data_IF_349870420571
#
_entry.id   IF_349870420571
#
_cell.length_a   1.000
_cell.length_b   1.000
_cell.length_c   1.000
_cell.angle_alpha   90.00
_cell.angle_beta   90.00
_cell.angle_gamma   90.00
#
_symmetry.space_group_name_H-M   'P 1'
#
loop_
_entity.id
_entity.type
_entity.pdbx_description
1 polymer ?
#
# COMPACT_ATOMS: atom_id res chain seq x y z
N UNK A 1 5.46 6.15 12.41
CA UNK A 1 5.43 6.93 11.69
C UNK A 1 4.12 7.83 11.77
N UNK A 2 4.04 8.49 12.31
CA UNK A 2 2.96 9.52 12.36
C UNK A 2 2.27 10.21 10.91
N UNK A 3 1.35 9.87 10.85
CA UNK A 3 1.13 10.93 9.17
C UNK A 3 0.60 11.84 9.78
N UNK A 4 0.88 13.23 9.27
CA UNK A 4 1.00 14.73 9.55
C UNK A 4 -0.12 14.88 9.33
N UNK A 5 -0.74 14.91 8.04
CA UNK A 5 -2.20 15.06 7.69
C UNK A 5 -3.57 14.42 8.29
N UNK A 6 -3.17 13.36 9.52
CA UNK A 6 -4.18 12.85 10.37
C UNK A 6 -4.73 13.98 11.45
N UNK A 7 -5.93 14.43 11.73
CA UNK A 7 -6.74 14.70 13.04
C UNK A 7 -5.94 14.39 14.02
N UNK A 8 -5.79 15.68 15.09
CA UNK A 8 -5.17 15.14 16.76
C UNK A 8 -5.85 13.70 17.03
N UNK A 9 -5.06 13.07 17.55
CA UNK A 9 -5.56 11.76 18.14
C UNK A 9 -5.18 10.66 17.35
N UNK A 10 -5.48 10.66 15.71
CA UNK A 10 -4.89 9.67 15.07
C UNK A 10 -4.27 9.53 14.47
N UNK A 11 -3.10 9.53 15.13
CA UNK A 11 -1.55 9.13 15.04
C UNK A 11 -1.08 7.89 14.44
N UNK A 12 -1.94 7.10 14.23
CA UNK A 12 -1.61 5.55 13.37
C UNK A 12 -0.79 5.79 12.58
N UNK A 13 -0.03 4.63 12.37
CA UNK A 13 0.56 4.34 10.74
C UNK A 13 -0.09 3.70 10.27
N UNK A 14 0.65 4.01 8.73
CA UNK A 14 0.41 3.57 7.62
C UNK A 14 0.71 2.18 7.34
N UNK A 15 0.01 1.07 6.42
CA UNK A 15 0.70 0.30 5.69
C UNK A 15 0.08 0.70 4.30
N UNK A 16 1.70 0.50 3.37
CA UNK A 16 2.10 0.88 1.93
C UNK A 16 1.86 -0.81 1.17
N UNK A 17 1.48 -0.36 0.34
CA UNK A 17 1.66 -1.93 -0.53
C UNK A 17 2.08 -1.88 -1.84
N UNK A 18 3.24 -1.63 -2.15
CA UNK A 18 3.77 -1.60 -3.50
C UNK A 18 4.45 -2.62 -4.54
N UNK A 19 4.13 -2.53 -5.90
CA UNK A 19 4.27 -3.96 -6.61
C UNK A 19 6.02 -3.33 -7.35
N UNK A 20 7.03 -3.81 -7.27
CA UNK A 20 8.33 -3.82 -7.60
C UNK A 20 8.91 -4.72 -8.91
N UNK A 21 8.24 -3.92 -9.75
CA UNK A 21 8.58 -4.67 -11.49
C UNK A 21 10.64 -4.17 -11.46
N UNK A 22 11.48 -5.30 -11.58
CA UNK A 22 12.64 -5.38 -11.90
C UNK A 22 12.38 -5.41 -13.81
N UNK A 23 13.11 -4.14 -14.09
CA UNK A 23 13.40 -4.44 -16.01
C UNK A 23 14.33 -4.56 -16.14
N UNK A 24 15.63 -4.18 -15.47
CA UNK A 24 16.85 -4.88 -15.96
C UNK A 24 17.55 -4.64 -14.49
N UNK A 25 19.14 -4.95 -14.63
CA UNK A 25 19.95 -4.82 -13.47
C UNK A 25 20.25 -3.57 -12.85
N UNK A 26 20.12 -2.41 -13.28
CA UNK A 26 19.91 -0.94 -13.02
C UNK A 26 18.85 -0.28 -12.81
N UNK A 27 17.73 -0.80 -13.25
CA UNK A 27 16.35 -0.23 -13.65
C UNK A 27 15.20 -0.91 -13.26
N UNK A 28 14.52 -0.59 -12.42
CA UNK A 28 13.53 -0.75 -11.52
C UNK A 28 12.28 0.56 -11.21
N UNK A 29 11.28 -0.51 -11.57
CA UNK A 29 9.58 0.65 -11.82
C UNK A 29 8.88 -0.33 -10.23
N UNK A 30 8.63 0.65 -9.15
CA UNK A 30 8.16 0.59 -8.01
C UNK A 30 6.70 1.25 -8.17
N UNK A 31 5.47 0.48 -8.47
CA UNK A 31 3.78 0.90 -8.40
C UNK A 31 3.39 0.63 -7.31
N UNK A 32 3.01 2.04 -6.84
CA UNK A 32 2.13 2.54 -5.64
C UNK A 32 0.77 1.53 -5.62
N UNK A 33 0.30 0.30 -4.95
CA UNK A 33 -1.14 -0.16 -5.29
C UNK A 33 -2.12 0.45 -4.92
N UNK A 34 -1.78 0.62 -3.38
CA UNK A 34 -2.30 0.79 -2.17
C UNK A 34 -2.06 1.23 -0.85
N UNK A 35 -2.71 2.46 -0.13
CA UNK A 35 -1.70 3.24 0.91
C UNK A 35 -3.25 2.78 2.12
N UNK A 36 -3.07 2.60 3.21
CA UNK A 36 -4.69 2.58 4.46
C UNK A 36 -3.73 2.81 5.62
N UNK A 37 -4.59 3.42 6.69
CA UNK A 37 -4.38 3.62 7.97
C UNK A 37 -4.30 2.43 7.99
N UNK A 38 -3.02 1.63 9.37
CA UNK A 38 -3.47 0.47 10.14
C UNK A 38 -4.73 0.37 10.99
N UNK A 39 -5.38 1.25 11.67
CA UNK A 39 -6.71 0.92 12.39
C UNK A 39 -7.89 0.50 11.45
N UNK A 40 -7.84 1.15 10.08
CA UNK A 40 -8.89 0.97 8.90
C UNK A 40 -9.27 -0.11 8.35
N UNK A 41 -7.89 -1.41 8.19
CA UNK A 41 -7.87 -2.51 8.02
C UNK A 41 -7.15 -3.81 8.97
N UNK A 42 -7.34 -4.33 9.96
CA UNK A 42 -6.59 -5.37 10.69
C UNK A 42 -5.84 -6.68 9.63
N UNK A 43 -6.78 -6.92 8.91
CA UNK A 43 -6.39 -8.28 8.38
C UNK A 43 -6.32 -7.98 6.84
N UNK A 44 -6.28 -8.27 6.40
CA UNK A 44 -5.82 -8.17 4.52
C UNK A 44 -6.50 -10.01 3.97
N UNK A 45 -7.07 -9.83 3.54
CA UNK A 45 -7.60 -11.42 2.89
C UNK A 45 -7.22 -12.06 1.48
N UNK A 46 -7.06 -12.73 1.17
CA UNK A 46 -6.44 -13.38 -0.24
C UNK A 46 -6.91 -12.78 -1.09
N UNK A 47 -8.60 -12.39 -1.41
CA UNK A 47 -9.17 -12.22 -2.14
C UNK A 47 -9.05 -10.52 -2.42
N UNK A 48 -9.06 -9.87 -1.20
CA UNK A 48 -8.68 -8.38 -1.26
C UNK A 48 -7.38 -7.98 -2.29
N UNK A 49 -6.92 -9.05 -1.28
CA UNK A 49 -5.24 -8.69 -2.13
C UNK A 49 -5.34 -8.80 -3.96
N UNK A 50 -5.70 -9.89 -3.85
CA UNK A 50 -6.03 -10.33 -5.40
C UNK A 50 -6.57 -8.78 -6.09
N UNK A 51 -7.59 -8.75 -5.66
CA UNK A 51 -8.97 -7.39 -5.88
C UNK A 51 -7.73 -6.07 -6.02
N UNK A 52 -7.34 -5.61 -5.14
CA UNK A 52 -5.82 -4.72 -4.98
C UNK A 52 -5.00 -4.58 -6.45
N UNK A 53 -4.65 -6.03 -6.35
CA UNK A 53 -3.44 -6.41 -7.64
C UNK A 53 -4.41 -6.06 -9.23
N UNK A 54 -5.46 -6.22 -9.41
CA UNK A 54 -6.28 -6.17 -10.32
C UNK A 54 -6.93 -4.81 -10.76
N UNK A 55 -7.02 -3.83 -9.59
CA UNK A 55 -7.08 -2.71 -10.03
C UNK A 55 -6.01 -1.99 -10.62
N UNK A 56 -4.94 -2.19 -10.45
CA UNK A 56 -3.80 -1.71 -10.96
C UNK A 56 -3.12 -1.80 -12.33
N UNK A 57 -3.71 -2.16 -13.28
CA UNK A 57 -3.78 -2.22 -14.39
C UNK A 57 -2.82 -2.57 -14.79
N UNK A 58 -1.94 -3.79 -13.81
CA UNK A 58 -0.66 -4.42 -15.32
C UNK A 58 -1.64 -5.43 -15.41
#
# INVERSE_FOLDING_TARGET
MAISSKGKGKSGGARVITLTVLISETDTNIVLLTIYDKSECENLTDKELADIVKKSSL
#
